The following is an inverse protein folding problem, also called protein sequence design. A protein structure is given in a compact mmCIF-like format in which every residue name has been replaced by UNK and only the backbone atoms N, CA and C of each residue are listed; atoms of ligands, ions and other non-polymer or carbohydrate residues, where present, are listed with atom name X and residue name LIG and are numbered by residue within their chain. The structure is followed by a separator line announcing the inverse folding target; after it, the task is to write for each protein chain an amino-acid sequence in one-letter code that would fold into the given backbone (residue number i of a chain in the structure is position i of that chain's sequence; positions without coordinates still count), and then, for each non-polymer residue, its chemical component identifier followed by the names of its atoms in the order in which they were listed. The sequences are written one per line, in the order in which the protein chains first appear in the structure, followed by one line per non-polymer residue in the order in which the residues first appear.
data_IF_543724524961
#
_entry.id   IF_543724524961
#
_cell.length_a   1.000
_cell.length_b   1.000
_cell.length_c   1.000
_cell.angle_alpha   90.00
_cell.angle_beta   90.00
_cell.angle_gamma   90.00
#
_symmetry.space_group_name_H-M   'P 1'
#
loop_
_entity.id
_entity.type
_entity.pdbx_description
1 polymer ?
#
# COMPACT_ATOMS: atom_id res chain seq x y z
N UNK A 1 31.04 -27.46 44.39
CA UNK A 1 31.67 -26.16 43.52
C UNK A 1 30.98 -27.20 42.01
N UNK A 2 29.37 -26.10 41.40
CA UNK A 2 29.26 -26.50 40.35
C UNK A 2 29.21 -25.48 39.72
N UNK A 3 30.07 -25.17 38.39
CA UNK A 3 30.42 -23.72 37.36
C UNK A 3 29.11 -24.34 36.25
N UNK A 4 28.39 -23.01 36.42
CA UNK A 4 27.16 -23.03 35.64
C UNK A 4 27.60 -22.27 34.23
N UNK A 5 27.24 -23.21 33.54
CA UNK A 5 27.13 -22.89 32.04
C UNK A 5 25.91 -22.05 31.56
N UNK A 6 26.53 -20.44 31.74
CA UNK A 6 25.82 -19.60 31.08
C UNK A 6 26.84 -18.34 30.86
N UNK A 7 27.57 -17.99 29.39
CA UNK A 7 27.66 -17.04 28.74
C UNK A 7 27.99 -17.48 27.51
N UNK A 8 28.29 -16.73 26.22
CA UNK A 8 28.32 -17.23 25.12
C UNK A 8 27.57 -17.84 23.83
N UNK A 9 26.54 -17.51 23.93
CA UNK A 9 25.87 -17.33 22.14
C UNK A 9 24.38 -16.84 22.45
N UNK A 10 24.57 -15.44 21.88
CA UNK A 10 23.63 -14.73 20.93
C UNK A 10 23.54 -13.55 20.48
N UNK A 11 24.98 -13.04 20.27
CA UNK A 11 24.89 -11.66 18.75
C UNK A 11 23.71 -12.26 18.04
N UNK A 12 22.39 -12.13 18.07
CA UNK A 12 21.10 -11.77 17.30
C UNK A 12 21.29 -10.34 16.52
N UNK A 13 21.46 -10.38 15.41
CA UNK A 13 20.79 -9.14 14.54
C UNK A 13 20.50 -8.62 15.55
N UNK A 14 20.31 -7.49 15.77
CA UNK A 14 19.47 -6.47 16.52
C UNK A 14 18.18 -6.28 15.34
N UNK A 15 16.90 -6.67 15.68
CA UNK A 15 16.21 -6.67 14.45
C UNK A 15 15.77 -5.43 14.57
N UNK A 16 16.02 -4.26 13.51
CA UNK A 16 15.74 -3.22 13.60
C UNK A 16 14.35 -3.55 13.39
N UNK A 17 13.58 -2.28 13.73
CA UNK A 17 11.85 -2.07 13.15
C UNK A 17 11.71 -2.49 11.99
N UNK A 18 11.26 -3.63 11.67
CA UNK A 18 10.94 -3.63 9.61
C UNK A 18 10.52 -1.93 8.85
N UNK A 19 11.16 -1.04 8.57
CA UNK A 19 10.85 -0.04 8.26
C UNK A 19 9.96 -0.23 7.35
N UNK A 20 8.47 -0.05 7.17
CA UNK A 20 7.91 -0.19 6.08
C UNK A 20 8.26 0.15 4.81
N UNK A 21 8.48 -0.68 3.69
CA UNK A 21 9.09 0.01 2.79
C UNK A 21 8.46 0.96 2.52
N UNK A 22 9.05 2.32 2.44
CA UNK A 22 8.35 3.79 1.55
C UNK A 22 7.03 3.51 0.84
N UNK A 23 7.53 2.61 -0.10
CA UNK A 23 6.16 2.35 -0.84
C UNK A 23 4.66 1.52 -0.27
N UNK A 24 5.38 0.91 0.94
CA UNK A 24 4.26 -0.09 1.60
C UNK A 24 2.89 1.26 2.53
N UNK A 25 4.19 2.65 2.43
CA UNK A 25 2.78 3.66 2.93
C UNK A 25 2.33 4.15 2.03
N UNK A 26 2.90 4.33 0.77
CA UNK A 26 2.15 4.96 -0.18
C UNK A 26 0.81 4.41 -0.58
N UNK A 27 -0.68 5.22 -1.05
CA UNK A 27 -1.69 4.57 -1.96
C UNK A 27 -1.39 4.30 -3.76
N UNK A 28 -1.61 3.03 -4.01
CA UNK A 28 -1.77 3.24 -5.02
C UNK A 28 -3.33 3.49 -5.98
N UNK A 29 -3.06 4.33 -6.93
CA UNK A 29 -4.65 4.22 -7.59
C UNK A 29 -4.77 3.26 -8.44
N UNK A 30 -6.00 2.76 -7.87
CA UNK A 30 -6.44 1.55 -9.00
C UNK A 30 -7.98 1.89 -9.71
N UNK A 31 -7.62 2.00 -10.92
CA UNK A 31 -9.10 2.01 -11.91
C UNK A 31 -9.62 1.11 -12.27
N UNK A 32 -10.57 0.60 -11.59
CA UNK A 32 -11.43 -0.21 -12.26
C UNK A 32 -12.28 -0.18 -13.26
N UNK A 33 -11.56 -0.29 -14.47
CA UNK A 33 -12.03 0.28 -15.67
C UNK A 33 -13.23 -0.46 -16.27
N UNK A 34 -13.59 -1.68 -16.10
CA UNK A 34 -15.44 -2.25 -15.78
C UNK A 34 -16.41 -1.71 -15.48
N UNK A 35 -15.65 -0.78 -14.10
CA UNK A 35 -17.21 -0.11 -13.36
C UNK A 35 -16.88 1.36 -13.22
N UNK A 36 -16.03 1.70 -14.06
CA UNK A 36 -15.40 3.58 -13.65
C UNK A 36 -15.21 3.30 -12.47
N UNK A 37 -15.01 3.09 -11.51
CA UNK A 37 -14.69 3.35 -10.40
C UNK A 37 -13.17 3.42 -9.49
N UNK A 38 -12.40 4.44 -8.69
CA UNK A 38 -11.32 4.87 -8.70
C UNK A 38 -11.17 3.99 -7.40
N UNK A 39 -10.04 3.91 -6.36
CA UNK A 39 -10.23 2.87 -5.03
C UNK A 39 -8.29 3.05 -5.29
N UNK A 40 -7.97 3.42 -3.84
CA UNK A 40 -6.79 3.30 -3.44
C UNK A 40 -6.34 1.83 -2.90
N UNK A 41 -5.10 1.55 -3.00
CA UNK A 41 -4.64 0.63 -2.43
C UNK A 41 -3.37 0.70 -1.59
N UNK A 42 -3.62 0.37 0.18
CA UNK A 42 -2.33 0.46 0.56
C UNK A 42 -2.17 -0.43 1.28
N UNK A 43 -0.70 -1.14 1.69
CA UNK A 43 -0.17 -2.12 2.32
C UNK A 43 -1.22 -3.66 1.95
N UNK A 44 -1.27 -3.38 1.00
CA UNK A 44 -2.27 -4.98 0.31
C UNK A 44 -3.03 -4.95 0.48
N UNK A 45 -4.01 -3.80 1.07
CA UNK A 45 -5.88 -3.51 1.20
C UNK A 45 -6.34 -2.34 0.99
N UNK A 46 -7.73 -2.56 0.55
CA UNK A 46 -8.46 -1.11 -0.01
C UNK A 46 -8.40 -0.18 0.90
N UNK A 47 -7.68 1.48 0.65
CA UNK A 47 -7.66 2.42 1.97
C UNK A 47 -9.24 2.86 1.71
N UNK A 48 -9.70 2.89 3.25
CA UNK A 48 -11.00 3.59 3.88
C UNK A 48 -10.25 5.53 3.67
N UNK A 49 -10.99 5.95 2.81
CA UNK A 49 -10.32 7.91 2.96
C UNK A 49 -11.86 8.23 3.45
N UNK A 50 -12.07 9.22 4.22
CA UNK A 50 -13.30 10.04 4.22
C UNK A 50 -14.81 9.25 4.28
N UNK A 51 -14.53 7.69 5.22
CA UNK A 51 -15.71 6.56 4.72
C UNK A 51 -15.99 6.40 3.94
N UNK A 52 -15.52 6.48 2.98
CA UNK A 52 -14.96 5.97 1.51
C UNK A 52 -14.24 4.57 0.53
N UNK A 53 -14.73 4.03 0.14
CA UNK A 53 -13.36 3.33 -0.33
C UNK A 53 -13.50 3.31 -1.80
N UNK A 54 -14.45 4.06 -2.53
CA UNK A 54 -14.76 4.02 -3.86
C UNK A 54 -14.89 5.53 -4.38
N UNK A 55 -14.22 6.15 -5.72
CA UNK A 55 -14.54 7.34 -5.88
C UNK A 55 -15.00 7.39 -7.50
N UNK A 56 -16.35 8.41 -7.89
CA UNK A 56 -16.84 7.99 -9.45
C UNK A 56 -15.41 8.52 -10.67
N UNK A 57 -14.27 9.68 -9.86
CA UNK A 57 -13.12 9.74 -10.70
C UNK A 57 -11.85 10.33 -9.93
N UNK A 58 -10.82 10.03 -10.63
CA UNK A 58 -9.76 10.29 -10.61
C UNK A 58 -9.25 11.42 -9.17
N UNK A 59 -10.04 12.99 -10.01
CA UNK A 59 -9.60 14.11 -9.33
C UNK A 59 -10.11 14.00 -8.20
N UNK A 60 -11.22 13.55 -7.56
CA UNK A 60 -12.00 13.06 -6.33
C UNK A 60 -11.62 12.27 -5.45
N UNK A 61 -10.86 11.29 -6.00
CA UNK A 61 -10.17 10.43 -5.03
C UNK A 61 -8.48 10.96 -4.65
N UNK A 62 -7.89 11.69 -5.87
CA UNK A 62 -6.70 12.38 -5.52
C UNK A 62 -6.89 13.64 -4.48
N UNK A 63 -8.38 14.58 -4.31
CA UNK A 63 -8.61 15.12 -3.27
C UNK A 63 -9.06 14.78 -1.91
N UNK A 64 -9.31 13.59 -1.90
CA UNK A 64 -9.53 12.50 -0.78
C UNK A 64 -8.36 12.16 -0.61
N UNK A 65 -7.51 11.80 -0.97
CA UNK A 65 -6.20 11.56 -0.24
C UNK A 65 -5.52 12.60 0.33
N UNK A 66 -5.21 13.73 -0.59
CA UNK A 66 -4.95 14.97 0.05
C UNK A 66 -5.34 15.26 1.60
N UNK A 67 -6.34 15.66 1.36
CA UNK A 67 -7.31 16.21 2.63
C UNK A 67 -7.08 14.83 3.72
N UNK A 68 -6.97 13.95 3.06
CA UNK A 68 -6.39 12.63 4.36
C UNK A 68 -4.87 12.50 4.40
N UNK A 69 -4.00 13.23 3.96
CA UNK A 69 -2.49 13.33 3.96
C UNK A 69 -2.01 11.99 3.39
N UNK A 70 -2.51 11.30 2.35
CA UNK A 70 -2.21 10.13 2.02
C UNK A 70 -1.33 10.35 1.09
N UNK A 71 0.11 9.86 0.81
CA UNK A 71 0.85 10.16 -0.38
C UNK A 71 0.37 8.97 -1.02
N UNK A 72 -0.06 9.36 -2.49
CA UNK A 72 -0.56 8.61 -3.68
C UNK A 72 0.79 8.17 -4.54
N UNK A 73 1.20 7.31 -4.77
CA UNK A 73 2.04 6.32 -6.48
C UNK A 73 1.93 7.54 -7.42
N UNK A 74 2.81 7.38 -8.43
CA UNK A 74 2.09 8.23 -9.73
C UNK A 74 2.08 7.26 -10.94
N UNK A 75 1.97 6.12 -9.91
CA UNK A 75 1.60 4.69 -10.99
C UNK A 75 -0.40 4.13 -11.18
N UNK A 76 -0.93 4.28 -11.94
CA UNK A 76 -1.76 3.54 -11.77
C UNK A 76 -2.43 2.95 -12.87
N UNK A 77 -2.78 1.59 -12.06
CA UNK A 77 -3.19 0.67 -12.19
C UNK A 77 -4.29 1.00 -12.97
N UNK A 78 -4.38 0.33 -14.15
CA UNK A 78 -5.41 -0.24 -14.31
C UNK A 78 -6.50 -1.64 -14.90
N UNK A 79 -6.97 -1.89 -14.08
CA UNK A 79 -8.05 -3.45 -13.87
C UNK A 79 -9.43 -3.64 -14.69
N UNK A 80 -9.32 -4.37 -15.62
CA UNK A 80 -10.58 -5.11 -16.20
C UNK A 80 -10.95 -4.13 -17.40
N UNK A 81 -9.73 -3.57 -18.06
CA UNK A 81 -8.78 -2.87 -19.36
C UNK A 81 -8.22 -4.60 -19.70
N UNK A 82 -9.14 -5.39 -20.74
CA UNK A 82 -8.47 -6.07 -21.68
C UNK A 82 -7.96 -5.59 -22.97
N UNK A 83 -7.02 -5.77 -23.00
CA UNK A 83 -5.33 -5.30 -23.81
C UNK A 83 -6.73 -5.35 -24.88
N UNK A 84 -6.87 -4.33 -25.89
CA UNK A 84 -7.95 -4.37 -27.20
C UNK A 84 -6.88 -4.79 -27.90
N UNK A 85 -5.07 -4.90 -27.65
CA UNK A 85 -4.26 -5.53 -28.62
C UNK A 85 -3.96 -7.14 -28.65
N UNK A 86 -5.15 -7.52 -29.34
CA UNK A 86 -4.74 -9.03 -29.75
C UNK A 86 -4.89 -9.11 -31.43
N UNK A 87 -4.38 -8.73 -31.80
CA UNK A 87 -4.51 -8.86 -33.44
C UNK A 87 -3.25 -8.97 -33.78
#
# INVERSE_FOLDING_TARGET
MTISDRDLNRGGPTRLPSATPPDAQMGRIIEMAFTGLWVIRRQGALAEVGGRLSWPDRASLERAAAEAGIPLSGDIIHTGRLNADHR
#
